data_IF_450132279828
#
_entry.id   IF_450132279828
#
_cell.length_a   1.000
_cell.length_b   1.000
_cell.length_c   1.000
_cell.angle_alpha   90.00
_cell.angle_beta   90.00
_cell.angle_gamma   90.00
#
_symmetry.space_group_name_H-M   'P 1'
#
loop_
_entity.id
_entity.type
_entity.pdbx_description
1 polymer ?
#
# COMPACT_ATOMS: atom_id res chain seq x y z
N UNK A 1 20.57 -2.57 -73.43
CA UNK A 1 19.30 -2.86 -74.26
C UNK A 1 18.38 -2.60 -73.80
N UNK A 2 17.73 -2.12 -73.96
CA UNK A 2 15.99 -2.07 -74.23
C UNK A 2 15.26 -1.96 -72.73
N UNK A 3 14.75 -0.72 -72.49
CA UNK A 3 13.49 0.28 -73.38
C UNK A 3 12.47 -0.64 -72.98
N UNK A 4 11.55 -0.33 -71.61
CA UNK A 4 9.75 0.05 -71.99
C UNK A 4 8.88 -1.48 -72.99
N UNK A 5 7.92 -1.11 -72.47
CA UNK A 5 7.01 -0.30 -71.88
C UNK A 5 5.48 -1.03 -71.92
N UNK A 6 4.46 0.18 -70.35
CA UNK A 6 3.39 0.46 -71.37
C UNK A 6 2.43 -0.55 -70.31
N UNK A 7 0.70 -0.26 -69.89
CA UNK A 7 -0.32 0.42 -70.12
C UNK A 7 -1.34 0.34 -69.11
N UNK A 8 -2.33 1.27 -69.18
CA UNK A 8 -2.69 2.13 -69.85
C UNK A 8 -3.82 2.79 -68.74
N UNK A 9 -4.47 3.99 -69.10
CA UNK A 9 -5.77 4.89 -68.72
C UNK A 9 -5.83 5.00 -67.39
N UNK A 10 -6.84 5.96 -67.21
CA UNK A 10 -7.64 6.65 -67.50
C UNK A 10 -7.97 8.69 -66.52
N UNK A 11 -7.66 8.98 -66.79
CA UNK A 11 -8.93 10.55 -66.78
C UNK A 11 -10.46 10.70 -65.80
N UNK A 12 -10.90 11.16 -65.05
CA UNK A 12 -10.92 12.54 -64.77
C UNK A 12 -11.15 13.33 -63.73
N UNK A 13 -11.42 14.50 -63.93
CA UNK A 13 -11.56 15.47 -62.65
C UNK A 13 -12.58 15.80 -62.95
N UNK A 14 -13.81 16.43 -61.59
CA UNK A 14 -14.42 17.51 -61.76
C UNK A 14 -15.19 17.44 -60.55
N UNK A 15 -15.23 18.49 -59.26
CA UNK A 15 -16.37 19.49 -59.33
C UNK A 15 -17.49 19.10 -58.97
N UNK A 16 -17.90 19.17 -57.25
CA UNK A 16 -18.15 20.74 -57.34
C UNK A 16 -18.33 21.64 -56.09
N UNK A 17 -18.09 22.71 -55.71
CA UNK A 17 -18.20 23.61 -54.89
C UNK A 17 -19.61 23.41 -54.07
N UNK A 18 -19.72 23.62 -52.82
CA UNK A 18 -20.25 24.78 -52.70
C UNK A 18 -20.03 25.46 -51.00
N UNK A 19 -19.70 26.58 -50.46
CA UNK A 19 -19.45 26.74 -49.17
C UNK A 19 -20.19 27.33 -49.11
N UNK A 20 -20.92 27.46 -47.43
CA UNK A 20 -20.98 28.25 -46.99
C UNK A 20 -21.36 28.66 -44.90
N UNK A 21 -20.66 28.90 -44.32
CA UNK A 21 -20.70 28.90 -42.87
C UNK A 21 -19.72 29.71 -41.70
N UNK A 22 -19.28 31.17 -42.55
CA UNK A 22 -18.91 32.06 -40.96
C UNK A 22 -17.88 31.56 -39.72
N UNK A 23 -16.65 31.68 -40.17
CA UNK A 23 -15.76 32.77 -39.39
C UNK A 23 -16.12 33.37 -38.07
N UNK A 24 -15.12 33.28 -37.56
CA UNK A 24 -14.30 34.43 -36.45
C UNK A 24 -13.24 33.63 -35.93
N UNK A 25 -12.33 34.19 -35.92
CA UNK A 25 -10.88 33.94 -34.85
C UNK A 25 -10.95 34.99 -33.94
N UNK A 26 -10.00 34.33 -32.42
CA UNK A 26 -9.45 35.18 -31.56
C UNK A 26 -8.30 34.60 -31.30
N UNK A 27 -7.05 35.18 -31.44
CA UNK A 27 -5.91 35.51 -31.13
C UNK A 27 -5.47 35.54 -29.55
N UNK A 28 -4.84 34.46 -28.78
CA UNK A 28 -3.75 34.65 -27.83
C UNK A 28 -3.27 33.93 -27.26
N UNK A 29 -1.95 33.19 -26.49
CA UNK A 29 -0.58 33.90 -26.83
C UNK A 29 0.08 33.21 -26.53
N UNK A 30 1.54 32.91 -26.90
CA UNK A 30 2.38 32.09 -26.22
C UNK A 30 3.45 32.56 -25.26
N UNK A 31 3.24 31.91 -24.45
CA UNK A 31 4.67 31.72 -23.33
C UNK A 31 4.75 30.51 -22.22
N UNK A 32 5.06 30.15 -21.26
CA UNK A 32 6.54 30.00 -21.91
C UNK A 32 7.17 28.61 -21.70
N UNK A 33 7.77 27.89 -22.26
CA UNK A 33 8.20 26.39 -21.47
C UNK A 33 8.72 25.99 -20.80
N UNK A 34 7.99 25.69 -19.63
CA UNK A 34 8.93 25.59 -18.00
C UNK A 34 9.04 23.65 -18.12
N UNK A 35 9.93 23.85 -17.24
CA UNK A 35 10.89 22.77 -17.46
C UNK A 35 10.30 21.63 -16.97
N UNK A 36 8.96 21.39 -16.89
CA UNK A 36 8.39 19.65 -16.98
C UNK A 36 8.37 18.55 -17.47
N UNK A 37 9.30 18.39 -18.56
CA UNK A 37 9.59 17.42 -19.25
C UNK A 37 10.85 16.50 -18.43
N UNK A 38 11.21 16.47 -17.12
CA UNK A 38 11.81 15.80 -16.51
C UNK A 38 11.40 14.59 -14.97
N UNK A 39 10.22 15.30 -14.71
CA UNK A 39 9.71 13.89 -13.72
C UNK A 39 8.14 14.23 -14.23
N UNK A 40 7.52 12.82 -14.68
CA UNK A 40 6.57 12.49 -14.70
C UNK A 40 5.19 12.73 -13.76
N UNK A 41 4.13 13.45 -14.14
CA UNK A 41 2.97 13.36 -13.26
C UNK A 41 2.96 12.22 -12.35
N UNK A 42 3.09 12.94 -10.94
CA UNK A 42 3.26 11.96 -9.68
C UNK A 42 1.25 11.40 -10.06
N UNK A 43 1.20 10.46 -10.11
CA UNK A 43 0.05 9.88 -9.66
C UNK A 43 -1.16 10.20 -8.94
N UNK A 44 -1.78 10.86 -8.42
CA UNK A 44 -2.26 10.50 -7.07
C UNK A 44 -2.69 9.68 -5.90
N UNK A 45 -2.07 10.30 -5.02
CA UNK A 45 -1.68 9.12 -3.82
C UNK A 45 -2.49 7.80 -4.18
N UNK A 46 -2.10 6.47 -4.82
CA UNK A 46 -2.36 4.95 -4.33
C UNK A 46 -3.16 5.18 -2.77
N UNK A 47 -4.01 4.83 -2.50
CA UNK A 47 -4.43 4.49 -1.61
C UNK A 47 -3.79 3.06 -1.61
N UNK A 48 -2.86 2.76 -1.06
CA UNK A 48 -2.18 1.00 -0.80
C UNK A 48 -3.03 0.94 -0.48
N UNK A 49 -3.77 -0.58 -0.84
CA UNK A 49 -4.71 -0.87 0.05
C UNK A 49 -3.60 -2.10 1.05
N UNK A 50 -4.60 -0.96 2.47
CA UNK A 50 -3.64 -1.38 3.53
C UNK A 50 -3.99 -2.88 3.52
N UNK A 51 -5.15 -3.36 3.53
CA UNK A 51 -6.32 -4.56 3.60
C UNK A 51 -5.42 -5.12 2.26
N UNK A 52 -4.64 -6.52 2.63
CA UNK A 52 -4.70 -7.77 2.03
C UNK A 52 -3.20 -8.29 2.45
N UNK A 53 -3.23 -9.89 2.62
CA UNK A 53 -2.92 -10.60 3.09
C UNK A 53 -1.32 -10.14 1.99
N UNK A 54 0.01 -9.70 2.31
CA UNK A 54 1.10 -9.51 1.51
C UNK A 54 2.07 -9.76 1.94
N UNK A 55 2.00 -10.63 3.08
CA UNK A 55 3.20 -11.55 4.12
C UNK A 55 4.09 -12.58 2.85
N UNK A 56 5.05 -12.18 3.21
CA UNK A 56 5.84 -13.11 2.02
C UNK A 56 5.77 -14.28 1.63
N UNK A 57 5.57 -14.87 0.94
CA UNK A 57 5.63 -16.52 0.05
C UNK A 57 5.97 -17.48 1.27
N UNK A 58 7.24 -16.84 1.08
CA UNK A 58 8.29 -18.06 1.90
C UNK A 58 7.86 -18.38 3.56
N UNK A 59 6.94 -17.10 4.00
CA UNK A 59 6.73 -17.40 5.40
C UNK A 59 5.23 -18.25 5.59
N UNK A 60 3.99 -17.39 4.83
CA UNK A 60 2.79 -17.69 4.51
C UNK A 60 2.27 -19.27 4.40
N UNK A 61 3.49 -19.21 3.17
CA UNK A 61 2.72 -20.68 2.62
C UNK A 61 3.72 -22.00 3.66
N UNK A 62 4.18 -21.71 4.26
CA UNK A 62 4.52 -23.15 4.64
C UNK A 62 4.11 -23.25 6.34
N UNK A 63 4.27 -24.67 6.98
CA UNK A 63 3.47 -24.34 8.14
C UNK A 63 4.04 -23.46 9.00
N UNK A 64 2.95 -23.05 10.24
CA UNK A 64 3.05 -22.15 11.15
C UNK A 64 3.79 -22.64 11.83
N UNK A 65 4.72 -21.43 12.60
CA UNK A 65 5.62 -21.96 13.75
C UNK A 65 6.95 -23.42 13.56
N UNK A 66 7.11 -23.28 12.13
CA UNK A 66 7.70 -24.22 11.67
C UNK A 66 9.31 -23.45 10.96
N UNK A 67 9.56 -22.48 10.94
CA UNK A 67 10.91 -20.84 10.67
C UNK A 67 11.13 -19.93 11.13
N UNK A 68 11.87 -19.23 11.42
CA UNK A 68 12.05 -17.86 11.79
C UNK A 68 11.62 -17.16 10.60
N UNK A 69 11.33 -15.84 10.58
CA UNK A 69 10.99 -14.30 9.64
C UNK A 69 12.48 -14.26 9.87
N UNK A 70 12.71 -12.78 8.79
CA UNK A 70 13.74 -12.49 9.13
C UNK A 70 14.02 -10.96 10.38
N UNK A 71 12.99 -11.15 11.02
CA UNK A 71 12.74 -10.26 12.55
C UNK A 71 12.83 -11.37 13.47
N UNK A 72 13.18 -12.83 13.59
CA UNK A 72 13.28 -13.56 14.25
C UNK A 72 12.13 -13.90 14.94
N UNK A 73 10.94 -13.93 14.65
CA UNK A 73 9.76 -14.02 15.12
C UNK A 73 9.56 -15.55 13.95
N UNK A 74 8.92 -16.20 14.85
CA UNK A 74 8.28 -17.27 14.28
C UNK A 74 6.57 -16.77 12.97
N UNK A 75 6.95 -18.22 11.89
CA UNK A 75 6.06 -17.24 10.93
C UNK A 75 4.45 -17.79 11.52
N UNK A 76 4.09 -17.26 10.59
CA UNK A 76 2.35 -17.22 10.53
C UNK A 76 2.38 -16.18 11.93
N UNK A 77 2.71 -16.01 12.80
CA UNK A 77 2.15 -15.01 14.18
C UNK A 77 1.99 -14.31 13.89
N UNK A 78 1.37 -13.62 14.84
CA UNK A 78 0.65 -11.95 15.35
C UNK A 78 1.94 -10.95 15.35
N UNK A 79 2.97 -11.43 16.17
CA UNK A 79 4.20 -10.43 15.90
C UNK A 79 5.03 -10.38 14.69
N UNK A 80 5.00 -11.65 14.05
CA UNK A 80 5.68 -11.83 12.79
C UNK A 80 5.49 -11.04 11.46
N UNK A 81 3.98 -10.85 11.71
CA UNK A 81 2.68 -10.21 10.80
C UNK A 81 3.54 -8.27 10.84
N UNK A 82 3.19 -8.36 12.11
CA UNK A 82 3.17 -6.69 12.84
C UNK A 82 4.97 -6.19 12.61
N UNK A 83 5.86 -6.89 12.37
CA UNK A 83 7.19 -7.41 12.57
C UNK A 83 7.84 -6.69 10.76
N UNK A 84 7.06 -7.74 9.55
CA UNK A 84 7.24 -7.38 8.37
C UNK A 84 6.38 -5.92 7.96
N UNK A 85 5.50 -5.82 8.66
CA UNK A 85 5.28 -4.26 8.16
C UNK A 85 5.86 -3.24 8.55
N UNK A 86 6.07 -2.95 9.69
CA UNK A 86 6.51 -2.13 10.24
C UNK A 86 8.55 -2.23 9.87
N UNK A 87 8.64 -2.78 9.25
CA UNK A 87 10.13 -3.08 8.83
C UNK A 87 9.94 -2.87 7.31
N UNK A 88 8.82 -2.45 6.38
CA UNK A 88 8.82 -1.65 5.54
C UNK A 88 8.80 -0.10 5.68
N UNK A 89 8.59 0.34 6.61
CA UNK A 89 8.96 1.66 7.12
C UNK A 89 10.27 2.17 7.88
N UNK A 90 11.15 0.89 8.32
CA UNK A 90 12.83 1.66 8.44
C UNK A 90 12.88 1.01 9.88
N UNK A 91 11.97 0.12 10.46
CA UNK A 91 11.53 0.13 11.94
C UNK A 91 11.91 -1.57 11.87
N UNK A 92 12.90 -1.78 12.96
CA UNK A 92 13.48 -3.34 13.19
C UNK A 92 12.71 -3.44 15.04
N UNK A 93 11.72 -4.37 14.57
CA UNK A 93 11.90 -5.29 16.05
C UNK A 93 12.41 -6.27 16.21
N UNK A 94 13.23 -6.46 16.22
CA UNK A 94 14.00 -7.42 16.18
C UNK A 94 14.26 -8.04 17.67
N UNK A 95 13.77 -8.62 18.87
CA UNK A 95 14.23 -8.51 19.79
C UNK A 95 12.54 -8.62 20.59
N UNK A 96 12.06 -8.14 20.43
CA UNK A 96 10.31 -7.68 20.83
C UNK A 96 9.71 -8.86 21.42
N UNK A 97 10.39 -9.65 20.76
CA UNK A 97 9.46 -10.92 21.70
C UNK A 97 7.75 -10.97 21.71
N UNK A 98 6.93 -11.84 22.50
CA UNK A 98 5.72 -11.87 22.37
C UNK A 98 5.72 -10.54 22.12
N UNK A 99 4.02 -10.22 22.10
CA UNK A 99 2.78 -9.18 21.55
C UNK A 99 2.90 -8.26 23.07
N UNK A 100 2.55 -9.15 24.44
CA UNK A 100 2.97 -8.38 25.55
C UNK A 100 3.81 -7.51 26.07
N UNK A 101 4.94 -7.71 25.36
CA UNK A 101 6.13 -7.38 25.61
C UNK A 101 6.38 -5.52 24.60
N UNK A 102 5.92 -5.66 23.53
CA UNK A 102 5.91 -4.75 22.50
C UNK A 102 5.78 -3.13 22.57
N UNK A 103 4.76 -2.94 23.65
CA UNK A 103 4.56 -1.51 24.33
C UNK A 103 5.81 -1.53 24.75
N UNK A 104 5.98 -1.97 25.87
CA UNK A 104 7.25 -1.48 27.16
C UNK A 104 8.67 -1.40 26.07
N UNK A 105 8.63 -2.86 24.80
CA UNK A 105 10.11 -2.29 23.94
C UNK A 105 9.91 -1.24 23.04
N UNK A 106 8.83 -1.07 22.62
CA UNK A 106 8.37 0.55 21.93
C UNK A 106 9.00 1.71 22.33
N UNK A 107 8.29 1.56 24.26
CA UNK A 107 8.73 2.82 24.80
C UNK A 107 10.39 2.70 25.01
N UNK A 108 11.01 2.19 25.18
CA UNK A 108 12.07 1.70 25.74
C UNK A 108 13.17 2.25 24.46
N UNK A 109 12.47 1.87 23.35
CA UNK A 109 13.46 2.52 22.00
C UNK A 109 12.32 3.50 21.56
N UNK A 110 11.97 4.51 22.53
CA UNK A 110 11.72 6.00 22.02
C UNK A 110 9.88 6.32 21.59
N UNK A 111 9.68 4.97 20.97
CA UNK A 111 8.22 5.15 20.34
C UNK A 111 7.11 5.68 21.10
N UNK A 112 6.12 6.34 20.63
CA UNK A 112 4.87 6.58 21.11
C UNK A 112 4.01 5.41 21.23
N UNK A 113 3.53 5.24 23.15
CA UNK A 113 2.82 4.27 23.25
C UNK A 113 1.90 5.06 23.89
N UNK A 114 0.06 4.91 23.29
CA UNK A 114 -1.11 5.84 23.87
C UNK A 114 -2.39 5.02 23.66
N UNK A 115 -3.02 5.92 24.11
CA UNK A 115 -4.62 5.61 23.76
C UNK A 115 -5.25 5.72 22.26
N UNK A 116 -4.75 6.26 21.55
CA UNK A 116 -4.99 7.05 20.33
C UNK A 116 -4.65 5.96 18.97
N UNK A 117 -5.66 5.31 18.49
CA UNK A 117 -5.35 4.35 17.45
C UNK A 117 -5.67 5.46 16.17
N UNK A 118 -4.53 5.13 15.39
CA UNK A 118 -3.90 5.85 14.03
C UNK A 118 -4.07 4.79 12.89
N UNK A 119 -4.08 4.59 11.40
CA UNK A 119 -3.98 4.29 10.44
C UNK A 119 -1.99 3.69 10.76
N UNK A 120 -2.11 2.32 10.09
CA UNK A 120 -0.15 1.64 10.40
C UNK A 120 -0.29 1.58 11.94
N UNK A 121 -0.75 2.32 12.66
CA UNK A 121 -0.24 1.83 14.36
C UNK A 121 -0.59 0.52 13.99
N UNK A 122 0.29 -0.11 15.44
CA UNK A 122 0.09 -1.44 15.99
C UNK A 122 -1.10 -1.26 17.56
N UNK A 123 -1.93 -2.22 17.07
CA UNK A 123 -3.24 -2.12 17.92
C UNK A 123 -2.14 -2.95 18.83
N UNK A 124 -2.05 -3.05 20.66
CA UNK A 124 -1.55 -4.06 21.29
C UNK A 124 -2.25 -4.33 22.20
N UNK A 125 -2.18 -5.56 22.83
CA UNK A 125 -2.58 -6.05 24.48
C UNK A 125 -1.75 -6.73 24.65
N UNK A 126 -1.77 -6.95 26.66
CA UNK A 126 -1.40 -8.59 26.97
C UNK A 126 -2.06 -9.08 27.64
N UNK A 127 -3.36 -9.03 27.00
CA UNK A 127 -4.17 -9.87 27.52
C UNK A 127 -4.19 -11.59 26.88
N UNK A 128 -3.98 -12.14 27.59
CA UNK A 128 -3.78 -13.90 27.44
C UNK A 128 -2.39 -13.76 27.39
N UNK A 129 -1.61 -15.57 27.21
CA UNK A 129 -0.64 -15.50 27.80
C UNK A 129 0.41 -14.68 26.94
N UNK A 130 0.44 -14.44 25.69
CA UNK A 130 1.67 -14.05 24.71
C UNK A 130 0.93 -12.43 24.58
N UNK A 131 0.08 -12.35 24.61
CA UNK A 131 -0.66 -10.87 24.23
C UNK A 131 -0.76 -11.08 22.39
N UNK A 132 -0.97 -10.03 22.13
CA UNK A 132 -1.48 -9.74 20.92
C UNK A 132 -1.17 -8.73 20.10
N UNK A 133 -0.63 -8.67 18.76
CA UNK A 133 -0.32 -7.19 18.07
C UNK A 133 -1.21 -7.39 16.81
N UNK A 134 -1.63 -5.95 16.13
CA UNK A 134 -2.64 -5.86 15.21
C UNK A 134 -2.18 -4.85 14.41
N UNK A 135 -2.42 -4.91 13.31
CA UNK A 135 -1.84 -3.43 12.51
C UNK A 135 -3.28 -2.88 12.46
N UNK A 136 -3.77 -1.36 12.72
CA UNK A 136 -4.53 -0.67 12.26
C UNK A 136 -4.73 -0.47 11.05
N UNK A 137 -5.63 -0.77 10.30
CA UNK A 137 -6.34 0.09 8.95
C UNK A 137 -6.53 1.20 9.23
N UNK A 138 -7.90 1.06 9.91
CA UNK A 138 -8.79 1.87 9.87
C UNK A 138 -9.60 2.10 11.23
N UNK A 139 -10.33 3.49 11.42
CA UNK A 139 -10.33 3.88 13.07
C UNK A 139 -12.01 4.25 12.89
N UNK A 140 -13.08 3.70 12.81
CA UNK A 140 -14.25 4.10 13.26
C UNK A 140 -14.86 4.59 14.25
N UNK A 141 -15.24 5.57 14.92
CA UNK A 141 -15.86 5.61 15.91
C UNK A 141 -15.30 4.39 17.09
N UNK A 142 -15.94 3.95 18.38
CA UNK A 142 -15.11 3.09 19.15
C UNK A 142 -14.90 2.20 18.52
N UNK A 143 -14.15 1.71 17.76
CA UNK A 143 -13.77 0.35 16.54
C UNK A 143 -12.70 0.58 15.94
N UNK A 144 -11.69 -0.09 15.60
CA UNK A 144 -10.50 0.06 14.55
C UNK A 144 -10.89 -1.38 13.59
N UNK A 145 -10.97 -1.05 12.25
CA UNK A 145 -10.14 -2.41 11.62
C UNK A 145 -8.74 -2.56 11.29
N UNK A 146 -8.46 -3.85 11.92
CA UNK A 146 -7.42 -4.31 11.64
C UNK A 146 -6.93 -5.47 11.33
N UNK A 147 -5.66 -5.94 10.90
CA UNK A 147 -4.81 -7.25 9.97
C UNK A 147 -3.92 -8.13 10.95
N UNK A 148 -4.34 -8.83 11.04
CA UNK A 148 -3.37 -9.70 11.93
C UNK A 148 -3.30 -11.06 11.67
N UNK A 149 -2.18 -11.74 11.71
CA UNK A 149 -2.35 -13.34 11.37
C UNK A 149 -2.41 -14.06 13.26
N UNK A 150 -3.03 -15.28 13.11
CA UNK A 150 -2.75 -15.83 14.04
C UNK A 150 -4.21 -15.55 15.17
N UNK A 151 -5.00 -14.25 15.23
CA UNK A 151 -6.00 -14.02 15.92
C UNK A 151 -6.69 -15.09 16.48
N UNK A 152 -7.16 -16.70 15.95
CA UNK A 152 -7.23 -17.91 16.53
C UNK A 152 -6.55 -18.65 16.45
N UNK A 153 -5.84 -18.46 16.74
CA UNK A 153 -4.73 -19.72 16.78
C UNK A 153 -4.23 -20.70 16.06
N UNK A 154 -4.50 -20.49 14.57
CA UNK A 154 -4.43 -21.33 13.33
C UNK A 154 -3.27 -21.20 12.02
N UNK A 155 -2.58 -19.70 12.38
CA UNK A 155 -2.20 -19.54 11.46
C UNK A 155 -2.13 -18.77 10.79
N UNK A 156 -3.61 -17.71 10.33
CA UNK A 156 -4.24 -17.19 9.57
C UNK A 156 -4.43 -16.15 9.27
N UNK A 157 -4.31 -15.03 8.29
CA UNK A 157 -4.31 -13.64 7.98
C UNK A 157 -5.58 -13.12 8.29
N UNK A 158 -6.65 -12.64 9.02
CA UNK A 158 -7.76 -11.89 9.70
C UNK A 158 -7.72 -10.39 8.95
N UNK A 159 -8.45 -10.09 8.40
CA UNK A 159 -9.09 -8.49 8.54
C UNK A 159 -10.34 -8.20 9.68
N UNK A 160 -10.53 -7.66 10.57
CA UNK A 160 -11.53 -7.52 11.29
C UNK A 160 -11.52 -6.99 12.71
N UNK A 161 -12.77 -6.33 12.62
CA UNK A 161 -13.24 -5.08 14.13
C UNK A 161 -13.20 -5.80 15.17
N UNK A 162 -12.59 -4.65 15.97
CA UNK A 162 -11.77 -4.46 17.29
C UNK A 162 -12.53 -3.74 18.49
N UNK A 163 -12.86 -3.68 19.30
CA UNK A 163 -12.98 -2.43 20.15
C UNK A 163 -11.60 -1.87 20.54
N UNK A 164 -11.59 -0.57 19.80
CA UNK A 164 -10.59 0.34 20.43
C UNK A 164 -10.08 0.44 21.86
N UNK A 165 -11.12 -0.05 23.13
CA UNK A 165 -10.67 -0.02 24.43
C UNK A 165 -9.72 -0.96 24.84
N UNK A 166 -10.08 -1.63 23.90
CA UNK A 166 -9.13 -3.73 24.47
C UNK A 166 -7.41 -3.05 24.20
N UNK A 167 -6.99 -2.24 23.49
CA UNK A 167 -6.27 -1.83 23.25
C UNK A 167 -5.09 -0.92 23.72
N UNK A 168 -3.56 -0.43 23.10
CA UNK A 168 -3.33 0.44 23.11
C UNK A 168 -2.28 0.51 21.69
N UNK A 169 -1.99 1.48 21.26
CA UNK A 169 -1.92 1.97 20.20
C UNK A 169 0.00 2.31 20.04
N UNK A 170 0.80 1.57 19.36
CA UNK A 170 2.47 1.47 19.45
C UNK A 170 2.58 2.66 17.85
N UNK A 171 3.06 3.59 17.83
CA UNK A 171 3.12 4.22 16.91
C UNK A 171 4.68 4.31 16.54
N UNK A 172 5.01 3.47 15.19
CA UNK A 172 6.21 3.12 14.78
C UNK A 172 6.82 4.21 13.55
N UNK A 173 6.17 5.13 12.53
CA UNK A 173 5.61 5.97 11.71
C UNK A 173 5.01 7.00 11.71
N UNK A 174 4.94 8.04 11.11
CA UNK A 174 3.57 9.04 10.89
C UNK A 174 3.39 9.18 9.78
#
# INVERSE_FOLDING_TARGET
>A
MRRLPRILTTLAAAAVLTATGTVTATAASAAPLTMAAQFGTVAPSVKVNLIGDNYPAKWRNIRQDSVLDDWNMWNRECVSWASYTVAAHGVNTRNYSDAKYWDDNARSNGYPVDNTPTPGSIAQTDAGRYGHVAVVDSVHGSTVTVEDYNWAGDGHYLVHDLDKGEFRYIRFYN
#
